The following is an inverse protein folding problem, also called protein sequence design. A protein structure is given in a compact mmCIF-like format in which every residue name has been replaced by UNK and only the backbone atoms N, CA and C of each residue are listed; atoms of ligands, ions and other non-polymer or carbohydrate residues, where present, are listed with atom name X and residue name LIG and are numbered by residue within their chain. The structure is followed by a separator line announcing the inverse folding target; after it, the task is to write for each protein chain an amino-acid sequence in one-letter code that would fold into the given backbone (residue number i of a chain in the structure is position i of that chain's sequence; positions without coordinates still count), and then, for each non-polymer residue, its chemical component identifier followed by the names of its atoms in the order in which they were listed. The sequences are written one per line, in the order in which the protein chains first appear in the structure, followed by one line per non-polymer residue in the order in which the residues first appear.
data_IF_076828567966
#
_entry.id   IF_076828567966
#
_cell.length_a   1.000
_cell.length_b   1.000
_cell.length_c   1.000
_cell.angle_alpha   90.00
_cell.angle_beta   90.00
_cell.angle_gamma   90.00
#
_symmetry.space_group_name_H-M   'P 1'
#
loop_
_entity.id
_entity.type
_entity.pdbx_description
1 polymer ?
#
# COMPACT_ATOMS: atom_id res chain seq x y z
N UNK A 1 -14.09 -7.98 -11.38
CA UNK A 1 -13.48 -6.52 -11.30
C UNK A 1 -13.54 -5.66 -12.70
N UNK A 2 -13.74 -4.53 -12.57
CA UNK A 2 -13.71 -3.79 -13.72
C UNK A 2 -11.99 -4.40 -14.46
N UNK A 3 -12.01 -4.30 -15.77
CA UNK A 3 -10.46 -4.83 -16.21
C UNK A 3 -9.95 -3.16 -16.53
N UNK A 4 -8.94 -3.18 -15.77
CA UNK A 4 -7.97 -1.69 -15.56
C UNK A 4 -8.05 -0.82 -14.13
N UNK A 5 -8.31 -1.15 -13.00
CA UNK A 5 -7.77 -0.84 -11.94
C UNK A 5 -6.93 -1.43 -11.06
N UNK A 6 -6.35 -0.70 -10.93
CA UNK A 6 -5.25 -0.56 -9.70
C UNK A 6 -5.00 -0.06 -8.65
N UNK A 7 -4.73 -0.10 -7.80
CA UNK A 7 -4.13 0.61 -6.78
C UNK A 7 -3.11 0.39 -5.64
N UNK A 8 -2.17 1.69 -5.51
CA UNK A 8 -0.49 1.32 -5.06
C UNK A 8 -0.73 2.09 -3.62
N UNK A 9 -0.10 1.19 -2.90
CA UNK A 9 -0.35 2.08 -1.25
C UNK A 9 1.11 1.71 -0.82
N UNK A 10 1.50 3.47 0.16
CA UNK A 10 2.88 3.90 0.38
C UNK A 10 3.98 4.03 -0.43
N UNK A 11 3.75 3.25 -1.63
CA UNK A 11 4.75 3.45 -2.97
C UNK A 11 4.03 3.79 -4.24
N UNK A 12 3.95 5.26 -4.31
CA UNK A 12 3.66 5.80 -5.94
C UNK A 12 4.16 5.85 -7.29
N UNK A 13 3.58 5.42 -8.06
CA UNK A 13 4.16 5.09 -9.26
C UNK A 13 5.16 6.39 -9.87
N UNK A 14 6.64 5.84 -9.92
CA UNK A 14 7.56 7.23 -10.13
C UNK A 14 7.84 7.71 -9.42
N UNK A 15 7.68 7.27 -7.85
CA UNK A 15 8.33 7.63 -6.43
C UNK A 15 9.20 6.80 -6.06
N UNK A 16 9.56 5.59 -6.10
CA UNK A 16 10.14 4.58 -5.93
C UNK A 16 11.13 4.93 -4.84
N UNK A 17 11.89 5.67 -4.88
CA UNK A 17 12.95 6.59 -3.94
C UNK A 17 12.12 7.24 -3.04
N UNK A 18 11.77 7.78 -3.17
CA UNK A 18 10.55 8.27 -1.57
C UNK A 18 10.18 7.36 -0.59
N UNK A 19 10.37 6.16 -0.88
CA UNK A 19 10.17 5.25 0.51
C UNK A 19 11.42 5.41 1.40
N UNK A 20 10.82 5.45 2.72
CA UNK A 20 9.60 5.41 3.19
C UNK A 20 8.39 6.30 3.64
N UNK A 21 9.29 7.92 2.65
CA UNK A 21 8.25 9.09 3.21
C UNK A 21 6.92 9.15 2.82
N UNK A 22 6.78 8.50 1.64
CA UNK A 22 5.09 8.66 1.04
C UNK A 22 4.16 7.63 1.09
N UNK A 23 4.59 6.84 2.66
CA UNK A 23 4.07 5.59 3.28
C UNK A 23 2.55 5.79 3.23
N UNK A 24 2.27 7.33 3.64
CA UNK A 24 0.67 7.92 4.29
C UNK A 24 0.04 7.49 2.72
N UNK A 25 0.48 7.64 1.13
CA UNK A 25 -0.13 7.86 0.18
C UNK A 25 -0.72 6.63 -0.31
N UNK A 26 -1.61 7.19 -1.36
CA UNK A 26 -2.15 5.36 -2.66
C UNK A 26 -2.76 6.61 -3.40
N UNK A 27 -2.60 5.58 -4.26
CA UNK A 27 -3.03 6.53 -5.60
C UNK A 27 -3.87 4.80 -6.09
N UNK A 28 -5.00 5.33 -6.79
CA UNK A 28 -5.84 4.57 -7.30
C UNK A 28 -5.77 4.60 -8.93
N UNK A 29 -5.68 3.69 -9.96
CA UNK A 29 -5.85 3.95 -11.32
C UNK A 29 -6.60 3.37 -12.00
N UNK A 30 -7.20 4.08 -12.89
CA UNK A 30 -8.35 3.34 -13.44
C UNK A 30 -8.52 3.74 -14.86
N UNK A 31 -8.50 2.63 -16.26
CA UNK A 31 -8.44 3.20 -17.00
C UNK A 31 -6.92 4.06 -17.71
N UNK A 32 -5.79 3.90 -17.12
CA UNK A 32 -4.57 4.89 -17.26
C UNK A 32 -4.58 6.13 -16.71
N UNK A 33 -5.79 6.25 -16.07
CA UNK A 33 -5.57 7.45 -14.95
C UNK A 33 -5.44 7.43 -13.75
N UNK A 34 -4.09 8.65 -12.87
CA UNK A 34 -3.64 7.94 -11.94
C UNK A 34 -4.46 8.89 -11.14
N UNK A 35 -5.22 8.63 -9.74
CA UNK A 35 -5.45 9.81 -8.80
C UNK A 35 -4.79 9.27 -7.40
N UNK A 36 -3.87 10.66 -7.06
CA UNK A 36 -3.24 10.26 -5.27
C UNK A 36 -4.29 10.87 -4.28
N UNK A 37 -4.05 10.25 -2.91
CA UNK A 37 -4.81 10.52 -2.00
C UNK A 37 -3.73 10.18 -1.12
N UNK A 38 -3.87 11.12 0.18
CA UNK A 38 -3.57 11.00 1.38
C UNK A 38 -4.35 10.20 2.07
N UNK A 39 -3.60 9.65 3.25
CA UNK A 39 -4.14 8.94 4.45
C UNK A 39 -4.32 8.84 5.64
N UNK A 40 -4.86 9.06 6.53
CA UNK A 40 -3.92 9.01 8.29
C UNK A 40 -3.61 7.60 8.41
N UNK A 41 -3.71 7.09 7.66
CA UNK A 41 -2.94 5.57 8.09
C UNK A 41 -1.72 5.28 6.87
N UNK A 42 -0.89 5.18 8.07
CA UNK A 42 0.65 4.61 6.88
C UNK A 42 0.59 3.07 6.74
N UNK A 43 0.70 3.10 4.98
CA UNK A 43 1.07 1.77 4.41
C UNK A 43 2.25 1.21 4.78
N UNK A 44 3.02 2.13 4.98
CA UNK A 44 4.46 1.64 4.69
C UNK A 44 5.03 1.96 6.06
N UNK A 45 6.31 0.93 6.42
CA UNK A 45 6.81 1.69 7.27
C UNK A 45 8.86 0.90 7.11
N UNK A 46 9.87 1.51 8.10
CA UNK A 46 11.18 1.03 7.63
C UNK A 46 11.23 -0.49 8.34
N UNK A 47 10.78 -1.42 8.92
CA UNK A 47 10.09 -2.66 9.07
C UNK A 47 9.26 -3.24 7.69
N UNK A 48 9.19 -3.13 7.13
CA UNK A 48 8.82 -3.66 5.70
C UNK A 48 9.35 -3.10 4.84
N UNK A 49 10.13 -4.43 4.11
CA UNK A 49 11.15 -5.17 3.10
C UNK A 49 11.17 -4.25 1.72
N UNK A 50 9.53 -3.83 1.32
CA UNK A 50 9.21 -3.24 -0.28
C UNK A 50 8.03 -2.91 -0.33
N UNK A 51 8.05 -2.01 -1.19
CA UNK A 51 6.13 -2.06 -1.93
C UNK A 51 5.46 -3.58 -2.39
N UNK A 52 5.15 -3.85 -2.29
CA UNK A 52 3.83 -4.82 -2.83
C UNK A 52 2.88 -4.30 -3.52
N UNK A 53 2.81 -5.15 -4.79
CA UNK A 53 1.92 -4.92 -5.89
C UNK A 53 1.62 -5.86 -6.39
N UNK A 54 0.12 -5.99 -6.02
CA UNK A 54 -0.96 -7.30 -6.80
C UNK A 54 -1.36 -7.00 -8.14
N UNK A 55 -1.39 -8.28 -8.83
CA UNK A 55 -1.32 -8.52 -10.25
C UNK A 55 -3.07 -9.02 -10.52
N UNK A 56 -3.03 -8.90 -11.75
CA UNK A 56 -4.39 -9.30 -11.76
C UNK A 56 -5.08 -10.92 -11.28
N UNK A 57 -6.25 -11.20 -10.38
CA UNK A 57 -6.14 -12.13 -10.33
C UNK A 57 -7.13 -12.32 -9.29
N UNK A 58 -7.34 -13.64 -8.39
CA UNK A 58 -7.87 -13.34 -7.18
C UNK A 58 -7.04 -13.44 -6.02
N UNK A 59 -7.37 -12.52 -5.19
CA UNK A 59 -6.25 -12.24 -4.31
C UNK A 59 -6.84 -12.50 -2.80
N UNK A 60 -6.20 -12.85 -2.09
CA UNK A 60 -6.78 -13.40 -0.13
C UNK A 60 -5.73 -12.49 0.42
N UNK A 61 -6.59 -11.31 0.82
CA UNK A 61 -5.38 -10.80 1.73
C UNK A 61 -5.31 -10.77 3.05
N UNK A 62 -4.22 -11.25 4.23
CA UNK A 62 -4.77 -10.55 5.43
C UNK A 62 -3.91 -9.41 5.62
N UNK A 63 -4.96 -8.98 6.40
CA UNK A 63 -4.44 -7.36 7.59
C UNK A 63 -4.49 -7.73 8.71
N UNK A 64 -3.29 -7.10 9.24
CA UNK A 64 -2.91 -7.41 10.56
C UNK A 64 -2.49 -6.31 10.94
N UNK A 65 -2.72 -5.67 12.32
CA UNK A 65 -2.42 -4.36 12.74
C UNK A 65 -1.22 -3.96 13.60
N UNK A 66 -0.31 -3.63 13.82
CA UNK A 66 0.33 -3.47 14.82
C UNK A 66 0.69 -1.79 15.61
N UNK A 67 0.38 -1.82 16.53
CA UNK A 67 0.73 -0.28 17.23
C UNK A 67 2.35 0.03 17.52
N UNK A 68 2.96 0.62 17.16
CA UNK A 68 4.39 1.20 16.82
C UNK A 68 4.68 1.85 18.36
N UNK A 69 5.24 1.41 19.47
CA UNK A 69 5.25 1.96 20.87
C UNK A 69 6.09 2.91 20.95
N UNK A 70 6.27 3.27 19.97
CA UNK A 70 7.63 4.55 19.82
C UNK A 70 6.99 6.21 19.53
N UNK A 71 5.79 6.05 18.44
CA UNK A 71 4.69 7.00 17.87
C UNK A 71 3.88 6.86 18.32
N UNK A 72 3.23 5.86 18.77
CA UNK A 72 1.45 5.36 18.82
C UNK A 72 0.92 4.96 17.37
N UNK A 73 1.55 4.96 16.55
CA UNK A 73 0.90 5.06 15.00
C UNK A 73 0.46 3.77 15.09
N UNK A 74 -0.67 3.23 14.39
CA UNK A 74 -1.21 1.91 14.01
C UNK A 74 -0.71 1.81 12.52
N UNK A 75 0.05 0.86 12.11
CA UNK A 75 0.51 -0.04 10.77
C UNK A 75 -0.29 -1.01 10.86
N UNK A 76 -0.79 -0.84 9.46
CA UNK A 76 -1.08 -1.76 9.08
C UNK A 76 -0.57 -2.63 8.05
N UNK A 77 -0.43 -3.85 8.21
CA UNK A 77 0.13 -4.77 7.72
C UNK A 77 -0.73 -5.81 6.85
N UNK A 78 -0.41 -5.67 5.43
CA UNK A 78 -1.17 -6.54 4.60
C UNK A 78 -0.04 -6.99 3.68
N UNK A 79 -0.31 -8.65 4.19
CA UNK A 79 0.17 -9.76 3.30
C UNK A 79 -0.70 -10.92 2.50
N UNK A 80 -0.27 -11.29 1.29
CA UNK A 80 -0.92 -12.45 0.52
C UNK A 80 -1.20 -13.75 1.55
N UNK A 81 -2.35 -14.38 1.39
CA UNK A 81 -2.10 -15.27 1.99
C UNK A 81 -1.77 -16.38 0.63
N UNK A 82 -0.92 -17.19 0.99
CA UNK A 82 -1.13 -18.65 -0.37
C UNK A 82 -2.35 -19.00 0.10
N UNK A 83 -2.22 -20.12 -0.60
CA UNK A 83 -3.96 -20.82 -1.00
C UNK A 83 -3.57 -22.11 0.10
#
# INVERSE_FOLDING_TARGET
MPDKVAVDFGTLPGRQGKWPADANNYCIQIGGKTTFYSSEASFSNPELNRPVSLGSGRHRLLLSTKIESKSGKLFVLISEKGL
#
